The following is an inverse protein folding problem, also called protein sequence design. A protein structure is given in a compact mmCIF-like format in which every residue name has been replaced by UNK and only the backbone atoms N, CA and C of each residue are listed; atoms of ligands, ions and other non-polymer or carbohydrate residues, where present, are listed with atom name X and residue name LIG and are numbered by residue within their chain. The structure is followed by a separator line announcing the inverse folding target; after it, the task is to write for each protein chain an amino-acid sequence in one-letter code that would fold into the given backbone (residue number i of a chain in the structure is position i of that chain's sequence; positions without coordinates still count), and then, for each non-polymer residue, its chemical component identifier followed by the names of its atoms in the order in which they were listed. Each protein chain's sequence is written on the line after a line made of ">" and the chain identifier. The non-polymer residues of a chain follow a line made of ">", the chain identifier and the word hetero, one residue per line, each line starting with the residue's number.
data_IF_957093340594
#
_entry.id   IF_957093340594
#
_cell.length_a   1.000
_cell.length_b   1.000
_cell.length_c   1.000
_cell.angle_alpha   90.00
_cell.angle_beta   90.00
_cell.angle_gamma   90.00
#
_symmetry.space_group_name_H-M   'P 1'
#
loop_
_entity.id
_entity.type
_entity.pdbx_description
1 polymer ?
#
# COMPACT_ATOMS: atom_id res chain seq x y z
N UNK A 1 -5.34 -0.81 20.10
CA UNK A 1 -4.13 -0.42 19.83
C UNK A 1 -3.81 0.64 19.44
N UNK A 2 -2.51 1.41 19.85
CA UNK A 2 -2.28 3.04 19.32
C UNK A 2 -1.38 2.65 17.78
N UNK A 3 -2.81 2.92 16.53
CA UNK A 3 -2.28 2.84 15.32
C UNK A 3 -1.40 4.17 15.18
N UNK A 4 -0.10 3.95 14.93
CA UNK A 4 1.00 5.12 14.31
C UNK A 4 2.06 4.92 13.14
N UNK A 5 2.31 5.78 12.49
CA UNK A 5 3.40 5.84 11.88
C UNK A 5 4.59 6.44 12.45
N UNK A 6 5.70 5.73 12.51
CA UNK A 6 7.00 5.99 13.17
C UNK A 6 8.10 6.76 11.75
N UNK A 7 8.42 7.99 12.01
CA UNK A 7 9.44 8.42 10.90
C UNK A 7 11.01 8.70 12.00
N UNK A 8 12.04 7.64 10.71
CA UNK A 8 13.04 8.28 11.58
C UNK A 8 13.97 8.94 10.77
N UNK A 9 15.10 9.21 11.44
CA UNK A 9 16.26 10.03 10.47
C UNK A 9 17.37 9.25 10.38
N UNK A 10 18.28 9.40 9.62
CA UNK A 10 19.28 8.12 9.49
C UNK A 10 20.41 9.56 9.61
N UNK A 11 21.38 9.73 10.21
CA UNK A 11 22.36 10.44 10.31
C UNK A 11 23.78 10.08 9.24
N UNK A 12 23.24 9.28 8.89
CA UNK A 12 24.36 7.77 7.25
C UNK A 12 22.90 7.69 6.24
N UNK A 13 22.81 7.94 5.10
CA UNK A 13 22.01 7.65 4.17
C UNK A 13 22.17 5.77 4.26
N UNK A 14 20.99 5.12 4.38
CA UNK A 14 21.09 3.81 4.40
C UNK A 14 21.65 3.09 5.46
N UNK A 15 22.27 4.17 6.14
CA UNK A 15 22.90 3.14 8.03
C UNK A 15 21.97 3.41 8.88
N UNK A 16 21.39 2.14 8.85
CA UNK A 16 20.59 1.73 9.94
C UNK A 16 21.06 1.32 11.49
N UNK A 17 22.32 1.74 11.59
CA UNK A 17 22.43 2.22 13.31
C UNK A 17 22.79 3.22 13.09
N UNK A 18 22.36 4.33 12.60
CA UNK A 18 22.01 6.06 12.99
C UNK A 18 20.67 6.09 13.05
N UNK A 19 19.89 5.54 12.85
CA UNK A 19 18.55 5.53 12.74
C UNK A 19 18.39 6.22 14.25
N UNK A 20 17.73 7.11 14.43
CA UNK A 20 16.95 7.90 15.38
C UNK A 20 15.33 8.63 15.14
N UNK A 21 14.45 8.04 15.95
CA UNK A 21 12.98 8.64 16.05
C UNK A 21 12.74 9.21 15.87
N UNK A 22 12.14 10.58 14.89
CA UNK A 22 11.82 11.46 14.85
C UNK A 22 10.71 12.25 14.97
N UNK A 23 9.59 11.66 14.47
CA UNK A 23 8.35 11.94 14.69
C UNK A 23 7.44 10.53 15.01
N UNK A 24 6.33 10.81 15.63
CA UNK A 24 4.99 9.46 15.68
C UNK A 24 3.72 10.48 15.40
N UNK A 25 3.61 10.16 14.35
CA UNK A 25 2.03 10.49 13.68
C UNK A 25 1.09 9.66 13.95
N UNK A 26 -0.05 10.13 14.89
CA UNK A 26 -0.93 9.27 15.00
C UNK A 26 -2.14 8.90 13.93
N UNK A 27 -2.39 7.69 13.67
CA UNK A 27 -3.10 7.60 12.17
C UNK A 27 -4.03 8.78 12.30
N UNK A 28 -4.08 9.22 10.90
CA UNK A 28 -5.02 10.26 10.78
C UNK A 28 -6.66 10.02 10.67
N UNK A 29 -6.84 8.49 10.41
CA UNK A 29 -7.73 8.18 9.78
C UNK A 29 -8.64 7.58 11.12
N UNK A 30 -10.20 7.59 10.94
CA UNK A 30 -10.97 7.22 11.71
C UNK A 30 -11.20 5.34 11.25
N UNK A 31 -10.68 4.62 11.12
CA UNK A 31 -10.50 3.43 10.98
C UNK A 31 -10.63 2.83 12.42
N UNK A 32 -11.04 1.69 11.86
CA UNK A 32 -10.94 0.20 13.51
C UNK A 32 -9.45 -0.54 13.06
N UNK A 33 -9.24 -0.71 11.75
CA UNK A 33 -7.98 -1.33 10.98
C UNK A 33 -6.54 -0.85 11.00
N UNK A 34 -5.65 -1.76 11.00
CA UNK A 34 -3.95 -1.38 11.47
C UNK A 34 -3.83 -1.20 9.71
N UNK A 35 -3.19 0.04 9.50
CA UNK A 35 -2.52 0.59 8.20
C UNK A 35 -1.49 -0.17 8.58
N UNK A 36 -1.03 -0.84 6.99
CA UNK A 36 -0.58 -1.89 6.74
C UNK A 36 0.84 -1.25 5.38
N UNK A 37 0.27 -0.23 5.03
CA UNK A 37 1.04 0.49 3.43
C UNK A 37 0.63 2.13 3.59
N UNK A 38 2.21 2.48 3.42
CA UNK A 38 2.45 4.08 2.80
C UNK A 38 3.17 4.13 2.02
N UNK A 39 3.02 5.17 1.21
CA UNK A 39 3.78 5.26 -0.30
C UNK A 39 3.87 6.57 -0.32
N UNK A 40 4.78 7.36 -0.69
CA UNK A 40 5.19 8.62 -0.97
C UNK A 40 4.89 8.61 -2.81
N UNK A 41 4.23 10.16 -3.75
CA UNK A 41 4.38 10.63 -4.57
C UNK A 41 5.87 11.03 -4.51
N UNK A 42 7.13 11.11 -6.14
CA UNK A 42 8.10 11.13 -6.16
C UNK A 42 8.81 12.50 -5.28
N UNK A 43 8.17 13.16 -5.20
CA UNK A 43 8.99 14.47 -4.53
C UNK A 43 8.49 14.44 -2.64
N UNK A 44 7.73 13.58 -2.57
CA UNK A 44 7.28 13.69 -1.20
C UNK A 44 6.24 14.54 -1.02
N UNK A 45 5.61 15.64 -1.70
CA UNK A 45 4.79 16.57 -1.55
C UNK A 45 3.10 16.12 -1.35
N UNK A 46 2.93 14.48 -1.42
CA UNK A 46 2.03 13.83 -1.38
C UNK A 46 2.49 12.90 -0.42
N UNK A 47 1.45 11.83 0.29
CA UNK A 47 1.47 10.44 1.08
C UNK A 47 0.17 9.95 0.94
N UNK A 48 0.31 8.71 0.73
CA UNK A 48 -1.12 7.87 0.48
C UNK A 48 -0.94 6.72 1.55
N UNK A 49 -1.89 7.15 2.70
CA UNK A 49 -1.70 6.32 3.56
C UNK A 49 -3.23 4.23 3.30
N UNK A 50 -3.24 4.24 3.50
CA UNK A 50 -3.74 2.65 3.01
C UNK A 50 -4.58 2.80 4.91
N UNK A 51 -6.02 2.59 4.57
CA UNK A 51 -6.63 2.66 6.02
C UNK A 51 -8.13 1.48 6.07
N UNK A 52 -7.35 0.43 5.96
CA UNK A 52 -8.22 -0.79 6.13
C UNK A 52 -8.85 -0.95 4.60
N UNK A 53 -10.17 -0.24 4.40
CA UNK A 53 -10.62 -0.44 3.37
C UNK A 53 -10.91 0.59 2.30
N UNK A 54 -9.80 1.59 2.41
CA UNK A 54 -9.60 2.89 1.60
C UNK A 54 -8.28 3.41 1.55
N UNK A 55 -7.89 4.32 0.73
CA UNK A 55 -6.72 4.54 0.86
C UNK A 55 -6.65 6.09 0.88
N UNK A 56 -5.77 6.92 1.53
CA UNK A 56 -6.41 7.84 1.54
C UNK A 56 -5.03 9.07 1.13
N UNK A 57 -5.34 10.32 0.72
CA UNK A 57 -4.03 10.99 0.08
C UNK A 57 -4.66 12.09 0.85
N UNK A 58 -2.80 12.92 1.42
CA UNK A 58 -2.99 13.94 1.85
C UNK A 58 -1.59 14.70 1.54
N UNK A 59 -1.70 15.83 1.19
CA UNK A 59 -1.13 16.71 0.98
C UNK A 59 0.22 17.02 2.05
N UNK A 60 1.43 17.11 1.79
CA UNK A 60 2.49 17.00 2.57
C UNK A 60 3.14 18.79 2.79
N UNK A 61 3.04 19.50 4.11
CA UNK A 61 3.71 21.03 3.66
C UNK A 61 4.54 20.81 3.12
N UNK A 62 5.72 19.71 4.10
CA UNK A 62 7.19 19.90 3.57
C UNK A 62 7.70 18.69 3.31
N UNK A 63 7.91 18.56 2.04
CA UNK A 63 8.67 17.37 1.43
C UNK A 63 9.01 16.20 2.05
N UNK A 64 8.26 14.78 2.26
CA UNK A 64 8.98 13.83 3.03
C UNK A 64 8.60 13.89 4.62
N UNK A 65 8.36 15.12 5.05
CA UNK A 65 7.98 15.16 6.15
C UNK A 65 6.64 15.24 7.02
N UNK A 66 6.17 13.99 7.77
CA UNK A 66 5.47 13.91 8.51
C UNK A 66 4.48 14.40 9.62
N UNK A 67 5.98 14.94 10.04
CA UNK A 67 5.98 16.25 11.61
C UNK A 67 5.19 17.79 11.01
N UNK A 68 5.44 17.57 9.46
CA UNK A 68 4.33 19.29 8.73
C UNK A 68 3.16 18.81 8.90
N UNK A 69 2.66 19.77 8.38
CA UNK A 69 1.14 19.98 8.24
C UNK A 69 0.54 18.53 7.14
N UNK A 70 -0.47 17.74 7.49
CA UNK A 70 -0.79 16.80 6.65
C UNK A 70 -2.48 17.79 6.02
N UNK A 71 -2.84 17.60 4.48
CA UNK A 71 -3.77 18.62 4.32
C UNK A 71 -4.48 17.11 3.57
N UNK A 72 -5.82 16.22 4.24
CA UNK A 72 -6.30 15.44 3.34
C UNK A 72 -6.82 16.23 2.02
N UNK A 73 -6.78 15.39 0.75
CA UNK A 73 -7.54 15.87 -0.05
C UNK A 73 -8.59 14.78 -0.87
N UNK A 74 -8.36 13.68 -0.82
CA UNK A 74 -9.11 12.65 -1.49
C UNK A 74 -9.17 11.21 -0.83
N UNK A 75 -9.93 10.26 -1.12
CA UNK A 75 -9.31 8.80 -0.41
C UNK A 75 -10.33 8.31 -1.89
N UNK A 76 -9.81 6.91 -1.89
CA UNK A 76 -10.18 5.85 -2.94
C UNK A 76 -10.79 5.13 -2.13
N UNK A 77 -12.29 4.12 -2.30
CA UNK A 77 -12.67 3.64 -1.28
C UNK A 77 -12.66 1.74 -2.20
N UNK A 78 -12.54 1.17 -1.35
CA UNK A 78 -12.61 -0.72 -1.74
C UNK A 78 -13.40 -1.37 -0.68
N UNK A 79 -14.08 -1.10 -0.19
CA UNK A 79 -15.36 -1.50 0.26
C UNK A 79 -15.86 -2.74 0.14
N UNK A 80 -15.49 -3.04 -1.54
CA UNK A 80 -15.78 -4.45 -2.07
C UNK A 80 -14.40 -5.33 -2.18
N UNK A 81 -13.30 -4.99 -2.00
CA UNK A 81 -12.37 -5.88 -1.26
C UNK A 81 -11.99 -6.16 0.18
N UNK A 82 -11.25 -7.35 0.44
CA UNK A 82 -12.13 -7.60 1.68
C UNK A 82 -10.45 -7.11 2.46
N UNK A 83 -9.14 -6.80 2.11
CA UNK A 83 -8.13 -5.84 2.90
C UNK A 83 -7.22 -5.83 1.95
N UNK A 84 -6.56 -4.77 1.64
CA UNK A 84 -5.36 -3.81 1.38
C UNK A 84 -4.09 -4.40 2.10
N UNK A 85 -3.18 -5.17 1.39
CA UNK A 85 -2.19 -5.45 2.12
C UNK A 85 -0.70 -4.64 1.85
N UNK A 86 -1.32 -4.14 0.47
CA UNK A 86 -0.20 -3.13 0.10
C UNK A 86 -0.33 -2.43 -1.06
N UNK A 87 0.01 -1.25 -1.13
CA UNK A 87 -0.17 -0.70 -2.58
C UNK A 87 1.48 -0.47 -3.06
N UNK A 88 1.64 -0.36 -4.30
CA UNK A 88 2.87 0.03 -5.74
C UNK A 88 1.88 1.65 -6.37
N UNK A 89 2.71 2.58 -6.69
CA UNK A 89 2.48 3.60 -7.96
C UNK A 89 3.60 3.17 -8.90
N UNK A 90 2.91 3.13 -10.25
CA UNK A 90 3.89 3.85 -11.51
C UNK A 90 5.32 5.00 -10.87
N UNK A 91 6.15 5.34 -11.91
CA UNK A 91 7.43 6.06 -11.56
C UNK A 91 6.41 7.51 -11.45
N UNK A 92 5.40 7.17 -12.54
CA UNK A 92 4.99 8.68 -13.25
C UNK A 92 3.20 8.80 -12.19
N UNK A 93 3.24 7.90 -11.12
CA UNK A 93 1.89 8.04 -10.75
C UNK A 93 0.52 7.84 -10.94
N UNK A 94 0.97 7.78 -12.53
CA UNK A 94 -0.55 7.16 -13.35
C UNK A 94 -1.26 6.13 -13.64
N UNK A 95 -0.65 4.97 -13.13
CA UNK A 95 -1.36 3.87 -12.23
C UNK A 95 -0.67 3.06 -10.66
N UNK A 96 -2.04 2.92 -10.33
CA UNK A 96 -2.13 2.29 -8.89
C UNK A 96 -2.35 0.92 -8.62
N UNK A 97 -1.45 0.09 -8.18
CA UNK A 97 -1.60 -1.00 -7.79
C UNK A 97 -1.93 -1.54 -6.76
N UNK A 98 -2.82 -2.14 -6.26
CA UNK A 98 -3.34 -2.78 -5.11
C UNK A 98 -3.13 -4.24 -4.82
N UNK A 99 -3.43 -4.72 -3.70
CA UNK A 99 -2.34 -6.14 -3.52
C UNK A 99 -3.61 -6.43 -1.85
N UNK A 100 -4.77 -7.29 -2.36
CA UNK A 100 -5.73 -7.82 -1.61
C UNK A 100 -5.03 -9.11 -1.54
N UNK A 101 -5.80 -9.46 0.07
CA UNK A 101 -5.63 -10.69 0.10
C UNK A 101 -7.23 -11.20 1.18
N UNK A 102 -7.82 -12.69 0.83
CA UNK A 102 -9.12 -12.74 1.25
C UNK A 102 -9.16 -12.85 2.62
N UNK A 103 -10.27 -12.53 2.95
CA UNK A 103 -10.70 -12.46 4.80
C UNK A 103 -11.16 -13.84 4.61
N UNK A 104 -10.84 -13.67 6.21
CA UNK A 104 -11.06 -15.20 7.08
C UNK A 104 -12.52 -15.27 7.34
N UNK A 105 -12.87 -14.17 6.51
CA UNK A 105 -14.82 -14.34 7.34
C UNK A 105 -15.51 -15.76 6.49
N UNK A 106 -15.11 -16.75 5.43
CA UNK A 106 -15.83 -17.44 5.49
C UNK A 106 -16.53 -17.44 3.79
N UNK A 107 -16.20 -16.12 3.05
CA UNK A 107 -16.85 -16.04 1.72
C UNK A 107 -15.75 -16.13 1.17
N UNK A 108 -15.96 -17.33 0.24
CA UNK A 108 -15.06 -17.79 -0.90
C UNK A 108 -14.59 -16.41 -2.19
N UNK A 109 -15.54 -15.78 -1.88
CA UNK A 109 -15.64 -14.33 -3.48
C UNK A 109 -14.78 -13.87 -3.42
N UNK A 110 -14.05 -13.58 -2.17
CA UNK A 110 -12.48 -12.57 -2.43
C UNK A 110 -11.55 -13.30 -2.36
N UNK A 111 -11.08 -13.66 -3.74
CA UNK A 111 -9.73 -14.31 -3.36
C UNK A 111 -8.93 -13.29 -3.86
N UNK A 112 -7.25 -13.80 -2.78
CA UNK A 112 -5.65 -12.32 -3.35
C UNK A 112 -6.48 -12.26 -5.03
N UNK A 113 -6.25 -10.65 -5.08
CA UNK A 113 -5.81 -10.07 -6.14
C UNK A 113 -4.79 -8.86 -6.04
N UNK A 114 -4.79 -8.69 -7.38
CA UNK A 114 -4.21 -7.11 -7.47
C UNK A 114 -4.84 -6.43 -8.41
N UNK A 115 -5.05 -5.38 -7.88
CA UNK A 115 -6.42 -4.57 -8.66
C UNK A 115 -5.76 -3.14 -9.81
N UNK A 116 -5.54 -2.67 -10.67
CA UNK A 116 -4.89 -1.95 -11.38
C UNK A 116 -5.97 -0.85 -11.33
N UNK A 117 -5.41 0.32 -11.36
CA UNK A 117 -6.39 1.57 -11.55
C UNK A 117 -5.58 2.52 -12.36
N UNK A 118 -5.82 3.15 -13.53
CA UNK A 118 -5.25 4.36 -14.24
C UNK A 118 -5.72 5.81 -13.12
N UNK A 119 -4.81 6.87 -13.55
CA UNK A 119 -5.01 7.75 -13.16
C UNK A 119 -4.79 8.92 -14.22
N UNK A 120 -5.66 10.16 -14.47
CA UNK A 120 -5.19 10.72 -15.38
C UNK A 120 -4.78 11.94 -14.87
N UNK A 121 -4.42 11.97 -13.90
CA UNK A 121 -3.08 12.63 -13.25
C UNK A 121 -2.47 12.23 -12.19
N UNK A 122 -1.44 11.79 -12.59
CA UNK A 122 -0.43 11.27 -11.21
C UNK A 122 -0.71 11.43 -10.00
N UNK A 123 -0.48 10.95 -9.45
CA UNK A 123 -0.82 11.28 -7.80
C UNK A 123 -1.75 11.43 -7.42
N UNK A 124 -3.11 11.54 -8.09
CA UNK A 124 -4.65 12.20 -7.76
C UNK A 124 -5.61 11.23 -7.54
N UNK A 125 -5.80 10.89 -6.46
CA UNK A 125 -6.65 9.73 -6.31
C UNK A 125 -8.08 9.59 -7.04
N UNK A 126 -8.48 10.72 -7.03
CA UNK A 126 -9.83 11.76 -7.54
C UNK A 126 -9.98 11.23 -9.36
N UNK A 127 -8.60 10.80 -9.50
CA UNK A 127 -9.06 10.85 -11.46
C UNK A 127 -8.31 9.16 -11.71
N UNK A 128 -8.74 8.35 -10.48
CA UNK A 128 -8.63 6.73 -10.58
C UNK A 128 -9.77 6.33 -11.30
N UNK A 129 -9.80 5.72 -12.20
CA UNK A 129 -10.50 4.32 -12.66
C UNK A 129 -10.13 3.05 -13.25
N UNK A 130 -10.80 2.43 -12.18
CA UNK A 130 -10.65 0.90 -12.56
C UNK A 130 -10.77 0.48 -14.06
N UNK A 131 -8.98 -0.13 -13.76
CA UNK A 131 -9.19 -1.49 -15.16
C UNK A 131 -9.31 -2.82 -15.25
N UNK A 132 -8.44 -3.11 -14.30
CA UNK A 132 -9.00 -4.84 -14.06
C UNK A 132 -8.22 -5.15 -13.07
N UNK A 133 -8.31 -6.65 -12.46
CA UNK A 133 -8.01 -6.99 -11.42
C UNK A 133 -7.37 -8.36 -12.01
N UNK A 134 -6.12 -9.28 -11.36
CA UNK A 134 -5.43 -10.16 -11.75
C UNK A 134 -5.44 -11.20 -10.57
N UNK A 135 -6.28 -12.09 -10.84
CA UNK A 135 -6.14 -13.09 -9.82
C UNK A 135 -4.48 -13.69 -8.82
N UNK A 136 -4.54 -13.84 -8.18
CA UNK A 136 -2.90 -14.41 -7.36
C UNK A 136 -3.37 -15.62 -6.61
N UNK A 137 -4.57 -15.60 -6.44
CA UNK A 137 -4.87 -17.18 -5.11
C UNK A 137 -4.08 -18.20 -5.05
N UNK A 138 -3.76 -18.93 -6.75
CA UNK A 138 -3.90 -20.07 -6.72
C UNK A 138 -1.44 -19.68 -6.57
N UNK A 139 -1.33 -18.85 -6.59
CA UNK A 139 0.20 -18.57 -6.26
C UNK A 139 0.47 -17.90 -4.93
N UNK A 140 -0.08 -17.26 -4.55
CA UNK A 140 -0.03 -16.76 -2.83
C UNK A 140 -1.41 -16.12 -2.45
N UNK A 141 -2.09 -17.05 -1.45
CA UNK A 141 -3.19 -17.06 -1.25
C UNK A 141 -3.33 -16.02 -0.04
N UNK A 142 -2.26 -15.63 0.53
CA UNK A 142 -1.94 -14.60 1.65
C UNK A 142 -0.99 -13.90 1.23
N UNK A 143 -1.09 -12.37 -0.17
CA UNK A 143 0.05 -11.95 -0.22
C UNK A 143 0.13 -10.65 0.93
N UNK A 144 1.39 -10.43 1.16
CA UNK A 144 1.41 -9.29 1.80
C UNK A 144 2.21 -8.21 1.33
N UNK A 145 3.22 -8.27 0.35
CA UNK A 145 3.73 -7.01 -0.66
C UNK A 145 3.49 -6.98 -1.49
N UNK A 146 3.63 -6.45 -2.51
CA UNK A 146 4.14 -5.97 -3.69
C UNK A 146 4.83 -5.22 -4.16
N UNK A 147 5.84 -5.23 -5.30
CA UNK A 147 6.84 -4.18 -5.71
C UNK A 147 6.63 -4.85 -7.12
N UNK A 148 7.64 -3.52 -8.26
CA UNK A 148 7.43 -3.62 -9.47
C UNK A 148 9.08 -3.60 -10.12
N UNK A 149 9.68 -3.90 -11.31
CA UNK A 149 11.02 -3.60 -11.15
C UNK A 149 10.89 -2.22 -12.20
N UNK A 150 11.76 -1.52 -12.42
CA UNK A 150 11.98 -0.58 -13.22
C UNK A 150 11.46 -0.36 -14.34
N UNK A 151 11.19 -0.83 -14.31
CA UNK A 151 10.92 -1.01 -16.41
C UNK A 151 9.01 -1.18 -15.88
N UNK A 152 8.42 -1.67 -15.17
CA UNK A 152 7.31 -2.07 -14.68
C UNK A 152 6.96 -3.25 -15.71
N UNK A 153 7.69 -4.25 -16.08
CA UNK A 153 7.71 -5.37 -17.16
C UNK A 153 7.68 -6.51 -15.99
N UNK A 154 7.56 -6.60 -14.58
CA UNK A 154 7.75 -7.82 -13.70
C UNK A 154 6.90 -7.29 -12.45
N UNK A 155 6.57 -8.12 -11.76
CA UNK A 155 5.56 -7.99 -10.69
C UNK A 155 6.23 -8.84 -9.62
N UNK A 156 6.91 -8.45 -8.83
CA UNK A 156 7.05 -9.36 -7.35
C UNK A 156 5.71 -9.19 -6.12
N UNK A 157 5.78 -10.30 -5.99
CA UNK A 157 4.74 -10.46 -4.69
C UNK A 157 4.75 -11.34 -3.67
N UNK A 158 5.09 -10.95 -2.11
CA UNK A 158 5.37 -11.60 -1.20
C UNK A 158 4.43 -11.87 0.09
N UNK A 159 4.13 -13.20 0.40
CA UNK A 159 3.39 -13.28 1.51
C UNK A 159 3.22 -14.51 1.97
N UNK A 160 2.01 -14.92 3.00
CA UNK A 160 2.24 -16.25 3.58
C UNK A 160 1.45 -17.60 2.89
N UNK A 161 1.79 -17.95 2.06
CA UNK A 161 1.00 -19.17 1.78
C UNK A 161 0.06 -20.28 2.79
N UNK A 162 -1.42 -20.04 3.19
CA UNK A 162 -2.04 -20.55 3.92
C UNK A 162 -2.51 -22.12 3.21
N UNK A 163 -1.54 -22.22 2.38
CA UNK A 163 -1.78 -23.67 1.76
C UNK A 163 -0.60 -24.78 2.44
N UNK A 164 -1.02 -25.86 3.31
CA UNK A 164 0.09 -26.92 3.64
C UNK A 164 0.90 -26.74 2.60
N UNK A 165 2.38 -26.70 3.51
CA UNK A 165 3.39 -26.56 2.56
C UNK A 165 3.93 -28.40 2.09
N UNK A 166 2.73 -29.34 1.34
CA UNK A 166 3.19 -30.35 1.01
C UNK A 166 3.45 -30.41 -0.73
N UNK A 167 3.21 -29.44 -1.37
CA UNK A 167 3.48 -29.18 -2.43
C UNK A 167 4.98 -27.68 -2.74
N UNK A 168 5.43 -27.10 -2.36
CA UNK A 168 6.64 -26.69 -2.53
C UNK A 168 7.94 -27.64 -3.40
N UNK A 169 7.50 -28.23 -4.20
CA UNK A 169 8.40 -27.99 -5.55
C UNK A 169 9.26 -26.71 -6.26
N UNK A 170 10.26 -26.50 -5.42
CA UNK A 170 11.08 -25.69 -5.64
C UNK A 170 11.73 -26.32 -7.34
N UNK A 171 11.44 -25.87 -8.34
CA UNK A 171 11.79 -26.24 -10.09
C UNK A 171 12.84 -25.09 -10.45
#
# INVERSE_FOLDING_TARGET
>A
LDQSIKTFSLSTAYDLSTASLIHTLSAPSNSSTSQQSIEFNTNGTKVFIEDGDEIDEYNVATAFDLSSTLTYVDSLDFSFADHITSMAFSDDGTVLFLLTQQSNDGDDTNDANIYEYNLTTGFDLSTATYVEKFNVENEESRPEGIAFNSDGDQVFITGTDGKNSSNDEVN
#
